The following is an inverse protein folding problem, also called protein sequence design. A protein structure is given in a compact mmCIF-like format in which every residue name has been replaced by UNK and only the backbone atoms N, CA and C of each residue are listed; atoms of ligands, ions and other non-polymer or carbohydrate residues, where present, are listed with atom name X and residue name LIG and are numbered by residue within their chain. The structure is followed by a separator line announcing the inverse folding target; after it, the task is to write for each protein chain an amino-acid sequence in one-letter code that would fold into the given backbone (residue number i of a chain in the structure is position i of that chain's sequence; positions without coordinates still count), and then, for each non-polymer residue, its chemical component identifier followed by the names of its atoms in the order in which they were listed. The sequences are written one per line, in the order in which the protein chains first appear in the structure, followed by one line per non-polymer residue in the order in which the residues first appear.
data_IF_571627492328
#
_entry.id   IF_571627492328
#
_cell.length_a   1.000
_cell.length_b   1.000
_cell.length_c   1.000
_cell.angle_alpha   90.00
_cell.angle_beta   90.00
_cell.angle_gamma   90.00
#
_symmetry.space_group_name_H-M   'P 1'
#
loop_
_entity.id
_entity.type
_entity.pdbx_description
1 polymer ?
#
# COMPACT_ATOMS: atom_id res chain seq x y z
N UNK A 1 -13.56 -19.24 -8.58
CA UNK A 1 -12.63 -19.22 -7.40
C UNK A 1 -13.04 -18.01 -6.78
N UNK A 2 -13.01 -17.79 -5.58
CA UNK A 2 -12.81 -16.30 -4.77
C UNK A 2 -11.37 -16.35 -4.42
N UNK A 3 -11.38 -14.97 -5.15
CA UNK A 3 -9.81 -13.90 -4.87
C UNK A 3 -9.70 -14.16 -3.44
N UNK A 4 -8.81 -14.96 -2.69
CA UNK A 4 -7.87 -14.98 -1.36
C UNK A 4 -6.93 -13.76 -1.68
N UNK A 5 -7.57 -12.77 -0.60
CA UNK A 5 -6.64 -11.54 -0.47
C UNK A 5 -5.85 -11.78 0.94
N UNK A 6 -5.74 -12.99 1.87
CA UNK A 6 -5.52 -13.10 2.86
C UNK A 6 -3.77 -13.52 3.02
N UNK A 7 -3.06 -13.76 1.46
CA UNK A 7 -2.21 -14.11 1.15
C UNK A 7 -1.38 -13.02 1.15
N UNK A 8 -1.31 -11.38 0.78
CA UNK A 8 -1.14 -10.57 0.70
C UNK A 8 -1.31 -9.93 1.97
N UNK A 9 0.06 -9.19 2.78
CA UNK A 9 0.47 -8.41 3.46
C UNK A 9 0.34 -6.54 3.35
N UNK A 10 -0.28 -5.79 3.27
CA UNK A 10 -0.50 -4.59 3.00
C UNK A 10 0.26 -3.70 4.71
N UNK A 11 1.29 -2.91 4.45
CA UNK A 11 1.86 -2.10 5.71
C UNK A 11 2.33 -0.63 5.10
N UNK A 12 2.32 0.15 6.17
CA UNK A 12 2.36 1.40 5.54
C UNK A 12 3.76 1.34 6.79
N UNK A 13 5.00 1.87 5.96
CA UNK A 13 6.52 1.94 6.79
C UNK A 13 6.63 3.84 6.80
N UNK A 14 7.30 4.01 7.42
CA UNK A 14 7.74 5.51 7.30
C UNK A 14 9.25 5.13 7.02
N UNK A 15 9.24 6.03 5.60
CA UNK A 15 10.79 5.89 4.84
C UNK A 15 11.78 6.92 6.19
N UNK A 16 12.75 6.28 6.72
CA UNK A 16 13.70 6.81 8.08
C UNK A 16 14.17 7.87 7.11
N UNK A 17 14.12 8.83 5.74
CA UNK A 17 14.58 9.35 5.14
C UNK A 17 13.99 10.42 4.17
N UNK A 18 12.25 9.85 4.29
CA UNK A 18 11.51 10.61 3.51
C UNK A 18 10.59 11.28 3.94
N UNK A 19 9.93 12.95 3.90
CA UNK A 19 8.65 12.99 4.32
C UNK A 19 7.36 12.41 4.33
N UNK A 20 7.26 11.24 3.77
CA UNK A 20 6.20 10.90 3.66
C UNK A 20 6.08 9.51 3.82
N UNK A 21 4.94 8.85 4.00
CA UNK A 21 4.55 7.51 4.40
C UNK A 21 5.03 6.54 2.93
N UNK A 22 4.76 5.59 3.01
CA UNK A 22 4.83 4.02 2.13
C UNK A 22 4.00 3.33 2.26
N UNK A 23 3.23 2.78 1.55
CA UNK A 23 2.38 1.63 1.45
C UNK A 23 2.85 0.63 1.22
N UNK A 24 2.67 -0.52 1.34
CA UNK A 24 3.89 -1.38 0.85
C UNK A 24 2.90 -2.70 0.78
N UNK A 25 2.67 -3.58 -0.51
CA UNK A 25 1.89 -4.76 -0.57
C UNK A 25 2.98 -5.78 -0.95
N UNK A 26 2.77 -6.88 -0.23
CA UNK A 26 3.84 -8.00 -0.43
C UNK A 26 2.99 -9.25 -0.38
N UNK A 27 3.31 -10.13 -1.32
CA UNK A 27 3.08 -11.29 -1.80
C UNK A 27 3.62 -12.14 -0.20
N UNK A 28 2.97 -12.92 0.85
CA UNK A 28 3.52 -13.38 1.68
C UNK A 28 3.44 -14.90 1.61
N UNK A 29 2.37 -15.80 0.21
CA UNK A 29 2.75 -17.29 -0.01
C UNK A 29 4.20 -17.22 -1.09
N UNK A 30 4.80 -16.08 -1.43
CA UNK A 30 6.10 -16.49 -1.94
C UNK A 30 7.33 -16.79 -0.85
N UNK A 31 7.90 -17.73 -1.27
CA UNK A 31 9.40 -17.72 -0.36
C UNK A 31 10.89 -17.22 -1.18
N UNK A 32 11.07 -15.74 -1.20
CA UNK A 32 11.06 -15.04 -0.12
C UNK A 32 9.63 -14.41 -0.63
N UNK A 33 8.89 -13.51 0.43
CA UNK A 33 7.91 -12.96 0.09
C UNK A 33 8.03 -12.27 -0.92
N UNK A 34 7.14 -11.56 -1.84
CA UNK A 34 7.42 -10.85 -2.72
C UNK A 34 6.59 -9.28 -3.03
N UNK A 35 7.50 -8.05 -3.11
CA UNK A 35 6.97 -7.23 -3.27
C UNK A 35 6.09 -6.77 -4.56
N UNK A 36 5.04 -6.56 -4.60
CA UNK A 36 4.23 -6.52 -5.55
C UNK A 36 3.89 -5.23 -5.62
N UNK A 37 3.82 -3.91 -5.18
CA UNK A 37 3.08 -3.08 -5.19
C UNK A 37 3.93 -1.87 -3.92
N UNK A 38 4.46 -0.57 -4.28
CA UNK A 38 5.18 0.75 -3.33
C UNK A 38 4.58 1.52 -3.69
N UNK A 39 3.88 2.68 -2.92
CA UNK A 39 3.29 3.57 -3.22
C UNK A 39 3.46 4.77 -2.15
N UNK A 40 4.14 5.91 -2.60
CA UNK A 40 4.52 6.82 -1.46
C UNK A 40 2.66 7.88 -1.34
N UNK A 41 2.17 8.06 -0.33
CA UNK A 41 1.08 8.76 0.09
C UNK A 41 2.11 10.08 0.61
N UNK A 42 1.71 10.96 -0.82
CA UNK A 42 2.27 12.65 -0.52
C UNK A 42 1.56 13.55 0.08
N UNK A 43 0.25 13.77 -0.01
CA UNK A 43 -0.55 14.65 0.18
C UNK A 43 -2.10 13.71 0.79
N UNK A 44 -1.97 14.40 2.05
CA UNK A 44 -3.44 13.63 2.99
C UNK A 44 -4.41 14.80 2.46
N UNK A 45 -4.37 15.90 2.09
CA UNK A 45 -5.23 17.13 2.12
C UNK A 45 -5.92 16.69 0.30
N UNK A 46 -5.15 15.94 -0.28
CA UNK A 46 -5.25 15.98 -1.93
C UNK A 46 -5.36 14.62 -2.36
N UNK A 47 -5.56 13.96 -1.32
CA UNK A 47 -5.27 12.28 -1.47
C UNK A 47 -4.13 11.87 -2.80
N UNK A 48 -3.41 12.68 -2.78
CA UNK A 48 -2.00 12.80 -3.66
C UNK A 48 -1.05 11.51 -3.51
N UNK A 49 -1.14 10.23 -4.25
CA UNK A 49 -0.05 9.30 -4.38
C UNK A 49 0.70 9.06 -5.40
N UNK A 50 2.09 8.30 -4.94
CA UNK A 50 2.69 8.41 -6.58
C UNK A 50 3.68 6.75 -5.99
N UNK A 51 2.95 6.19 -6.91
CA UNK A 51 3.20 4.45 -7.55
C UNK A 51 5.39 4.67 -7.42
N UNK A 52 5.98 4.05 -6.57
CA UNK A 52 7.22 3.91 -7.05
C UNK A 52 7.90 2.57 -7.67
N UNK A 53 6.87 1.48 -7.56
CA UNK A 53 7.06 0.17 -8.25
C UNK A 53 6.29 -0.52 -8.45
N UNK A 54 6.12 -1.36 -9.45
CA UNK A 54 4.53 -2.58 -9.37
C UNK A 54 5.05 -3.78 -10.13
N UNK A 55 4.81 -4.90 -10.32
CA UNK A 55 4.34 -5.69 -10.65
C UNK A 55 3.71 -5.62 -12.04
N UNK A 56 3.61 -6.11 -12.89
CA UNK A 56 3.04 -6.42 -14.06
C UNK A 56 2.07 -7.57 -13.65
N UNK A 57 0.89 -7.38 -14.76
CA UNK A 57 -0.38 -8.70 -14.45
C UNK A 57 -0.81 -8.99 -13.20
N UNK A 58 -0.95 -7.93 -12.22
CA UNK A 58 -1.56 -8.03 -10.70
C UNK A 58 -3.28 -8.28 -11.38
N UNK A 59 -4.00 -8.97 -10.44
CA UNK A 59 -5.12 -9.34 -10.88
C UNK A 59 -5.96 -7.75 -10.41
N UNK A 60 -6.96 -7.41 -11.01
CA UNK A 60 -8.16 -6.61 -10.75
C UNK A 60 -8.34 -6.16 -9.25
N UNK A 61 -9.20 -7.21 -8.99
CA UNK A 61 -9.26 -7.41 -7.32
C UNK A 61 -8.16 -7.23 -5.82
N UNK A 62 -6.47 -7.58 -6.46
CA UNK A 62 -5.52 -6.80 -5.77
C UNK A 62 -5.44 -5.06 -5.89
N UNK A 63 -5.86 -4.65 -7.40
CA UNK A 63 -5.27 -3.38 -7.25
C UNK A 63 -6.30 -2.54 -6.72
N UNK A 64 -7.83 -2.98 -6.68
CA UNK A 64 -9.19 -2.48 -6.39
C UNK A 64 -8.94 -2.08 -5.04
N UNK A 65 -8.14 -3.41 -4.14
CA UNK A 65 -8.16 -3.28 -2.44
C UNK A 65 -6.90 -2.58 -2.33
N UNK A 66 -5.77 -2.79 -2.99
CA UNK A 66 -5.11 -1.75 -2.99
C UNK A 66 -4.94 -0.10 -2.82
N UNK A 67 -5.69 0.03 -4.04
CA UNK A 67 -6.47 1.66 -3.58
C UNK A 67 -7.06 1.86 -2.57
N UNK A 68 -8.41 1.14 -2.17
CA UNK A 68 -8.51 0.95 -1.01
C UNK A 68 -7.77 1.46 0.07
N UNK A 69 -6.76 0.74 0.29
CA UNK A 69 -6.25 0.86 1.19
C UNK A 69 -5.40 1.87 1.35
N UNK A 70 -4.77 2.18 0.35
CA UNK A 70 -3.85 3.58 0.13
C UNK A 70 -4.87 4.58 0.34
N UNK A 71 -5.88 4.32 0.05
CA UNK A 71 -7.69 5.78 0.36
C UNK A 71 -7.52 5.69 1.72
N UNK A 72 -7.59 4.86 2.46
CA UNK A 72 -7.98 4.69 3.89
C UNK A 72 -6.78 5.13 4.80
N UNK A 73 -5.12 4.91 3.99
CA UNK A 73 -4.19 5.32 4.93
C UNK A 73 -3.89 6.43 4.45
N UNK A 74 -4.59 7.20 3.02
CA UNK A 74 -4.34 8.59 3.14
C UNK A 74 -5.66 9.60 3.71
N UNK A 75 -6.60 9.10 4.25
CA UNK A 75 -7.61 9.89 4.28
C UNK A 75 -7.44 10.02 6.24
N UNK A 76 -6.89 8.23 6.63
CA UNK A 76 -7.05 8.48 8.15
C UNK A 76 -5.68 8.05 8.85
N UNK A 77 -4.48 8.07 7.93
CA UNK A 77 -3.09 7.68 8.17
C UNK A 77 -2.34 9.62 8.69
N UNK A 78 -2.88 10.70 8.09
CA UNK A 78 -2.87 11.93 8.48
C UNK A 78 -3.58 12.31 9.63
N UNK A 79 -4.31 11.48 10.34
CA UNK A 79 -4.78 11.04 11.52
C UNK A 79 -4.19 10.59 12.85
N UNK A 80 -2.94 10.40 12.32
CA UNK A 80 -2.41 9.85 14.04
C UNK A 80 -1.90 11.28 15.07
N UNK A 81 -3.09 12.00 15.26
CA UNK A 81 -2.64 12.52 16.32
C UNK A 81 -2.86 11.82 17.97
N UNK A 82 -1.63 12.30 18.65
CA UNK A 82 -1.16 10.95 19.41
C UNK A 82 -2.28 10.49 20.35
N UNK A 83 -1.92 9.40 20.12
CA UNK A 83 -1.92 7.98 21.10
C UNK A 83 -1.64 7.19 21.59
#
# INVERSE_FOLDING_TARGET
MAFDITQYKFVVTSANESEYLTLECTDESKNPPMLLIEAELINYKTCEVSIKQHKENLSLELMEEFVRRTRYEIENGGNTDAT
#
